data_IF_865129704951
#
_entry.id   IF_865129704951
#
_cell.length_a   1.000
_cell.length_b   1.000
_cell.length_c   1.000
_cell.angle_alpha   90.00
_cell.angle_beta   90.00
_cell.angle_gamma   90.00
#
_symmetry.space_group_name_H-M   'P 1'
#
loop_
_entity.id
_entity.type
_entity.pdbx_description
1 polymer ?
#
# COMPACT_ATOMS: atom_id res chain seq x y z
N UNK A 1 3.58 -9.51 18.61
CA UNK A 1 3.51 -7.89 19.24
C UNK A 1 2.47 -7.80 20.73
N UNK A 2 2.77 -7.36 21.33
CA UNK A 2 2.01 -6.80 22.48
C UNK A 2 1.33 -5.88 21.87
N UNK A 3 -0.35 -6.54 22.10
CA UNK A 3 -0.89 -4.61 21.80
C UNK A 3 -0.93 -3.87 23.10
N UNK A 4 0.10 -3.13 22.93
CA UNK A 4 -0.02 -2.22 23.71
C UNK A 4 -1.22 -0.82 23.54
N UNK A 5 -2.26 -1.20 24.33
CA UNK A 5 -3.35 -0.47 24.67
C UNK A 5 -3.35 0.90 25.70
N UNK A 6 -3.18 1.84 24.60
CA UNK A 6 -2.83 3.64 25.23
C UNK A 6 -3.87 4.19 25.25
N UNK A 7 -4.05 4.99 26.54
CA UNK A 7 -4.87 6.29 26.27
C UNK A 7 -4.71 7.40 25.00
N UNK A 8 -5.36 7.48 24.52
CA UNK A 8 -5.65 7.85 23.03
C UNK A 8 -6.80 8.85 22.23
N UNK A 9 -6.62 10.03 22.00
CA UNK A 9 -7.70 11.14 21.63
C UNK A 9 -8.42 10.83 20.17
N UNK A 10 -9.31 10.60 20.53
CA UNK A 10 -10.24 10.34 18.88
C UNK A 10 -10.50 11.82 18.28
N UNK A 11 -9.87 11.65 16.79
CA UNK A 11 -9.92 12.55 15.78
C UNK A 11 -11.23 13.05 15.24
N UNK A 12 -12.60 12.91 15.95
CA UNK A 12 -13.52 13.53 15.70
C UNK A 12 -13.89 13.74 16.85
N UNK A 13 -14.13 13.17 18.08
CA UNK A 13 -14.90 14.09 18.85
C UNK A 13 -13.94 14.88 20.13
N UNK A 14 -13.02 14.56 19.71
CA UNK A 14 -11.91 15.00 21.24
C UNK A 14 -11.81 13.81 22.51
N UNK A 15 -12.59 12.66 22.41
CA UNK A 15 -12.92 12.06 23.64
C UNK A 15 -11.63 11.20 23.98
N UNK A 16 -10.81 11.10 25.05
CA UNK A 16 -9.92 10.19 25.64
C UNK A 16 -10.23 8.81 25.92
N UNK A 17 -9.43 7.92 24.76
CA UNK A 17 -10.01 6.66 24.83
C UNK A 17 -9.13 5.45 24.87
N UNK A 18 -9.27 4.22 25.32
CA UNK A 18 -7.95 3.39 25.53
C UNK A 18 -7.92 2.53 24.03
N UNK A 19 -6.31 2.76 23.26
CA UNK A 19 -6.56 2.40 21.95
C UNK A 19 -5.39 1.78 21.59
N UNK A 20 -5.30 0.41 20.95
CA UNK A 20 -4.19 -0.27 19.77
C UNK A 20 -3.25 1.15 19.17
N UNK A 21 -2.34 0.62 18.93
CA UNK A 21 -1.14 1.91 18.16
C UNK A 21 -2.04 2.55 17.08
N UNK A 22 -2.52 1.94 16.38
CA UNK A 22 -3.63 2.35 15.37
C UNK A 22 -4.72 2.96 15.09
N UNK A 23 -5.62 3.13 16.65
CA UNK A 23 -6.56 3.23 16.87
C UNK A 23 -6.71 5.15 16.55
N UNK A 24 -7.23 5.67 15.76
CA UNK A 24 -7.96 6.87 15.57
C UNK A 24 -8.58 7.48 15.86
N UNK A 25 -10.34 7.07 15.97
CA UNK A 25 -11.36 6.89 16.83
C UNK A 25 -12.06 5.86 17.90
N UNK A 26 -12.38 6.57 18.52
CA UNK A 26 -13.60 6.23 20.05
C UNK A 26 -14.53 5.21 19.18
N UNK A 27 -14.79 4.02 20.52
CA UNK A 27 -15.57 3.02 19.85
C UNK A 27 -16.98 3.62 18.90
N UNK A 28 -17.50 4.63 19.40
CA UNK A 28 -18.69 5.35 19.19
C UNK A 28 -18.48 5.60 17.87
N UNK A 29 -17.69 6.70 17.86
CA UNK A 29 -17.48 7.33 16.13
C UNK A 29 -17.35 6.40 15.19
N UNK A 30 -16.64 5.25 15.62
CA UNK A 30 -15.93 4.27 14.57
C UNK A 30 -17.66 3.51 14.40
N UNK A 31 -18.30 3.43 14.76
CA UNK A 31 -19.37 2.44 14.79
C UNK A 31 -20.11 3.69 14.09
N UNK A 32 -20.60 4.63 14.21
CA UNK A 32 -21.18 5.65 12.99
C UNK A 32 -20.36 5.83 12.06
N UNK A 33 -19.04 6.37 11.81
CA UNK A 33 -18.75 5.62 10.18
C UNK A 33 -18.56 4.59 9.49
N UNK A 34 -18.65 3.45 10.29
CA UNK A 34 -18.96 2.12 9.58
C UNK A 34 -20.47 2.30 9.41
N UNK A 35 -21.64 2.78 10.12
CA UNK A 35 -22.67 2.86 9.35
C UNK A 35 -22.99 3.29 8.39
N UNK A 36 -22.20 4.65 8.40
CA UNK A 36 -22.17 5.64 7.01
C UNK A 36 -21.71 4.84 5.79
N UNK A 37 -20.48 4.05 6.41
CA UNK A 37 -19.54 3.76 5.12
C UNK A 37 -20.80 2.74 4.66
N UNK A 38 -21.40 1.67 5.22
CA UNK A 38 -22.30 0.58 4.65
C UNK A 38 -23.44 1.19 4.19
N UNK A 39 -24.00 2.19 4.57
CA UNK A 39 -25.00 2.55 3.56
C UNK A 39 -24.12 3.22 2.59
N UNK A 40 -23.19 3.63 1.93
CA UNK A 40 -23.00 4.47 0.92
C UNK A 40 -22.85 3.36 0.11
N UNK A 41 -22.00 2.69 0.16
CA UNK A 41 -21.49 0.77 0.11
C UNK A 41 -23.01 0.28 -0.55
N UNK A 42 -23.82 0.04 0.16
CA UNK A 42 -25.57 -0.24 -0.04
C UNK A 42 -25.72 0.82 -1.29
N UNK A 43 -26.06 1.97 -1.44
CA UNK A 43 -26.66 2.93 -2.27
C UNK A 43 -26.09 3.02 -3.17
N UNK A 44 -25.07 2.57 -3.33
CA UNK A 44 -24.22 2.24 -4.82
C UNK A 44 -24.72 1.00 -5.14
N UNK A 45 -24.65 0.21 -4.50
CA UNK A 45 -25.07 -0.99 -5.05
C UNK A 45 -24.33 -1.86 -5.49
N UNK A 46 -24.07 -3.07 -6.44
CA UNK A 46 -23.50 -4.01 -7.01
C UNK A 46 -22.55 -3.18 -8.18
N UNK A 47 -22.38 -2.37 -8.26
CA UNK A 47 -22.08 -1.53 -9.68
C UNK A 47 -20.82 -1.08 -9.05
N UNK A 48 -19.86 -1.97 -9.97
CA UNK A 48 -18.20 -1.65 -9.82
C UNK A 48 -17.95 -0.18 -10.36
N UNK A 49 -17.61 0.69 -10.13
CA UNK A 49 -16.71 1.92 -10.75
C UNK A 49 -15.95 1.31 -12.36
N UNK A 50 -14.94 0.24 -11.82
CA UNK A 50 -14.27 -0.31 -13.36
C UNK A 50 -14.81 -1.57 -13.37
N UNK A 51 -16.12 -2.11 -14.32
CA UNK A 51 -16.41 -3.12 -14.40
C UNK A 51 -15.31 -4.23 -15.19
N UNK A 52 -15.39 -5.36 -14.96
CA UNK A 52 -14.36 -6.27 -15.38
C UNK A 52 -15.00 -6.51 -17.09
N UNK A 53 -13.91 -6.51 -18.04
CA UNK A 53 -14.60 -6.62 -19.46
C UNK A 53 -14.71 -4.99 -20.34
N UNK A 54 -14.61 -4.06 -19.21
CA UNK A 54 -14.75 -2.67 -19.91
C UNK A 54 -13.28 -2.05 -20.45
N UNK A 55 -13.60 -1.18 -21.05
CA UNK A 55 -12.20 -0.07 -21.80
C UNK A 55 -11.93 0.99 -20.90
N UNK A 56 -10.63 1.34 -20.97
CA UNK A 56 -9.76 2.05 -20.13
C UNK A 56 -8.53 2.78 -20.39
N UNK A 57 -7.90 3.61 -20.09
CA UNK A 57 -6.65 4.10 -20.82
C UNK A 57 -5.81 3.99 -20.08
N UNK A 58 -4.99 3.81 -20.79
CA UNK A 58 -2.90 3.50 -19.93
C UNK A 58 -2.20 4.64 -19.55
N UNK A 59 -2.05 4.63 -18.21
CA UNK A 59 -1.55 6.13 -17.57
C UNK A 59 -0.09 5.93 -18.13
N UNK A 60 0.59 5.21 -18.75
CA UNK A 60 1.77 5.16 -19.59
C UNK A 60 2.18 6.02 -21.02
N UNK A 61 0.81 5.09 -21.80
CA UNK A 61 1.48 5.19 -22.94
C UNK A 61 -0.69 5.83 -23.86
N UNK A 62 -1.04 5.81 -22.88
CA UNK A 62 -2.49 6.77 -23.35
C UNK A 62 -3.50 5.53 -24.10
N UNK A 63 -2.88 4.21 -24.61
CA UNK A 63 -3.96 3.54 -25.25
C UNK A 63 -4.68 3.20 -24.93
N UNK A 64 -6.26 2.66 -25.15
CA UNK A 64 -7.30 1.57 -24.35
C UNK A 64 -6.98 0.50 -24.57
N UNK A 65 -7.09 0.17 -23.48
CA UNK A 65 -7.34 -1.53 -22.61
C UNK A 65 -8.07 -2.21 -22.16
N UNK A 66 -8.39 -3.43 -22.44
CA UNK A 66 -9.84 -4.03 -21.33
C UNK A 66 -9.25 -4.52 -20.16
N UNK A 67 -9.95 -4.16 -19.10
CA UNK A 67 -9.82 -3.63 -17.99
C UNK A 67 -9.96 -5.32 -17.41
N UNK A 68 -9.04 -6.01 -17.24
CA UNK A 68 -8.83 -7.49 -16.48
C UNK A 68 -9.17 -7.85 -14.49
N UNK A 69 -8.43 -6.20 -14.25
CA UNK A 69 -8.11 -6.33 -12.77
C UNK A 69 -9.17 -4.64 -12.46
N UNK A 70 -9.76 -4.66 -11.22
CA UNK A 70 -9.88 -3.68 -10.93
C UNK A 70 -8.65 -2.40 -10.11
N UNK A 71 -7.70 -2.66 -10.41
CA UNK A 71 -6.03 -1.82 -9.98
C UNK A 71 -5.47 -1.77 -10.74
N UNK A 72 -5.63 -2.50 -12.25
CA UNK A 72 -5.25 -2.30 -13.45
C UNK A 72 -4.72 -0.90 -13.90
N UNK A 73 -3.23 -0.30 -14.14
CA UNK A 73 -2.71 1.01 -14.38
C UNK A 73 -2.69 1.37 -15.88
N UNK A 74 -2.17 0.17 -15.97
CA UNK A 74 -1.16 -0.39 -17.49
C UNK A 74 -2.05 -1.18 -18.75
N UNK A 75 -1.67 -0.65 -19.34
CA UNK A 75 -1.99 -1.67 -20.46
C UNK A 75 -1.15 -3.33 -20.58
N UNK A 76 -1.21 -4.36 -20.89
CA UNK A 76 -0.28 -5.53 -21.12
C UNK A 76 0.92 -5.39 -21.31
N UNK A 77 1.44 -3.95 -22.61
CA UNK A 77 2.58 -4.13 -23.00
C UNK A 77 3.58 -3.11 -22.18
N UNK A 78 2.76 -2.37 -21.21
CA UNK A 78 3.41 -1.02 -20.12
C UNK A 78 3.39 -1.68 -19.21
N UNK A 79 2.14 -2.60 -18.93
CA UNK A 79 2.63 -3.14 -16.87
C UNK A 79 3.86 -3.79 -16.66
N UNK A 80 4.78 -4.51 -17.00
CA UNK A 80 5.91 -4.41 -16.73
C UNK A 80 7.10 -3.50 -16.11
N UNK A 81 7.35 -3.07 -17.31
CA UNK A 81 7.72 -1.33 -16.86
C UNK A 81 7.61 -0.69 -15.94
N UNK A 82 6.01 -0.19 -16.23
CA UNK A 82 5.65 0.54 -15.24
C UNK A 82 5.14 0.07 -13.80
N UNK A 83 5.31 -0.87 -14.12
CA UNK A 83 5.32 -1.62 -12.13
C UNK A 83 6.41 -1.66 -11.59
N UNK A 84 7.66 -1.77 -12.52
CA UNK A 84 9.38 -2.11 -11.99
C UNK A 84 9.32 -0.77 -12.04
N UNK A 85 9.52 0.74 -12.39
CA UNK A 85 9.91 1.92 -12.27
C UNK A 85 8.65 1.97 -10.71
N UNK A 86 7.89 2.11 -10.27
CA UNK A 86 7.38 2.42 -9.43
C UNK A 86 8.26 1.58 -8.02
N UNK A 87 8.15 -0.09 -8.10
CA UNK A 87 9.04 -0.91 -7.15
C UNK A 87 10.37 -0.71 -6.87
N UNK A 88 11.03 -0.48 -8.02
CA UNK A 88 12.63 0.10 -7.76
C UNK A 88 13.14 0.91 -6.62
N UNK A 89 13.05 2.30 -6.93
CA UNK A 89 13.62 3.05 -5.76
C UNK A 89 13.06 2.37 -4.43
N UNK A 90 11.95 1.69 -4.38
CA UNK A 90 11.44 1.59 -2.75
C UNK A 90 11.98 0.42 -2.22
N UNK A 91 12.34 -0.47 -3.15
CA UNK A 91 13.22 -1.94 -3.30
C UNK A 91 14.90 -1.37 -3.40
N UNK A 92 15.41 -0.24 -3.80
CA UNK A 92 16.66 0.00 -3.28
C UNK A 92 16.73 0.26 -2.19
N UNK A 93 16.14 1.51 -1.67
CA UNK A 93 16.17 2.08 -0.49
C UNK A 93 15.73 1.34 0.68
N UNK A 94 14.74 -0.02 0.66
CA UNK A 94 14.91 -1.14 1.58
C UNK A 94 16.35 -1.88 1.92
N UNK A 95 17.10 -2.55 0.64
CA UNK A 95 18.18 -2.93 0.41
C UNK A 95 19.21 -1.92 0.55
N UNK A 96 18.99 -0.91 0.47
CA UNK A 96 20.38 0.42 1.41
C UNK A 96 20.13 0.28 2.67
N UNK A 97 18.90 0.32 3.21
CA UNK A 97 18.98 0.30 4.85
C UNK A 97 19.03 -0.55 5.29
N UNK A 98 19.17 -1.91 4.50
CA UNK A 98 19.40 -3.44 4.89
C UNK A 98 20.27 -3.96 4.32
N UNK A 99 21.56 -3.47 3.95
CA UNK A 99 22.90 -3.93 3.41
C UNK A 99 23.56 -4.50 4.54
N UNK A 100 23.73 -4.09 5.98
CA UNK A 100 24.59 -5.31 6.54
C UNK A 100 23.76 -6.84 6.81
N UNK A 101 22.53 -6.59 7.39
CA UNK A 101 21.76 -7.81 7.88
C UNK A 101 21.58 -8.58 6.60
N UNK A 102 21.08 -8.46 5.24
CA UNK A 102 20.18 -9.60 4.41
C UNK A 102 21.34 -9.76 3.43
N UNK A 103 22.61 -9.01 3.45
CA UNK A 103 23.68 -10.02 2.42
C UNK A 103 24.36 -9.67 2.93
N UNK A 104 24.67 -10.61 4.45
CA UNK A 104 25.91 -10.51 4.94
C UNK A 104 27.39 -10.90 4.20
N UNK A 105 27.39 -11.83 3.04
CA UNK A 105 28.37 -12.38 2.42
C UNK A 105 28.68 -11.46 1.12
N UNK A 106 27.70 -10.64 0.91
CA UNK A 106 28.01 -9.61 -0.31
C UNK A 106 28.80 -8.87 0.19
N UNK A 107 28.48 -7.89 1.27
CA UNK A 107 29.03 -7.16 2.18
C UNK A 107 30.46 -7.43 2.48
N UNK A 108 30.73 -8.60 2.77
CA UNK A 108 31.69 -9.45 3.45
C UNK A 108 33.04 -9.02 2.13
N UNK A 109 32.30 -9.61 0.77
CA UNK A 109 33.25 -10.17 -0.13
C UNK A 109 33.44 -8.20 -0.96
N UNK A 110 32.31 -6.95 -0.83
CA UNK A 110 32.89 -5.95 -0.78
C UNK A 110 33.89 -5.21 0.27
N UNK A 111 34.19 -5.41 1.53
CA UNK A 111 35.30 -5.07 2.51
C UNK A 111 36.74 -5.97 2.61
N UNK A 112 36.36 -7.38 2.02
CA UNK A 112 38.17 -7.43 0.89
C UNK A 112 38.50 -6.48 0.06
N UNK A 113 39.71 -6.09 0.43
CA UNK A 113 40.83 -5.01 -0.61
C UNK A 113 40.79 -5.63 -1.44
N UNK A 114 40.44 -5.25 -3.35
CA UNK A 114 41.18 -5.81 -3.96
C UNK A 114 42.61 -6.27 -4.10
N UNK A 115 43.19 -7.46 -3.64
CA UNK A 115 44.22 -8.16 -3.63
C UNK A 115 44.60 -9.08 -2.30
N UNK A 116 43.49 -9.40 -1.17
CA UNK A 116 43.48 -10.15 -0.61
C UNK A 116 42.69 -11.02 -0.69
N UNK A 117 43.25 -12.51 -1.01
CA UNK A 117 42.76 -14.08 -1.21
C UNK A 117 42.33 -14.40 -0.01
#
# INVERSE_FOLDING_TARGET
MAVVVKPRTCRQCGTVFDGGPRAWYCPTCRRERAKEANRRHRAKGRVADRPLGSTDKCTRCGKEYTVRSARQKYCPDCAYEGIREADRPMSRKWNQEHKDTYYPARNAKRRKKPGEC
#
